data_IF_906212550029
#
_entry.id   IF_906212550029
#
_cell.length_a   1.000
_cell.length_b   1.000
_cell.length_c   1.000
_cell.angle_alpha   90.00
_cell.angle_beta   90.00
_cell.angle_gamma   90.00
#
_symmetry.space_group_name_H-M   'P 1'
#
loop_
_entity.id
_entity.type
_entity.pdbx_description
1 polymer ?
#
# COMPACT_ATOMS: atom_id res chain seq x y z
N UNK A 1 5.11 16.03 -2.63
CA UNK A 1 4.32 15.14 -3.81
C UNK A 1 3.62 13.78 -2.09
N UNK A 2 2.48 13.79 -2.65
CA UNK A 2 1.81 13.20 -1.29
C UNK A 2 1.43 11.99 -1.79
N UNK A 3 1.30 10.47 -1.51
CA UNK A 3 1.41 9.39 -1.69
C UNK A 3 0.39 8.33 -0.48
N UNK A 4 -1.14 8.09 -1.39
CA UNK A 4 -1.82 7.10 -0.32
C UNK A 4 -1.81 6.04 -0.64
N UNK A 5 -2.18 5.10 -0.02
CA UNK A 5 -2.45 3.59 -0.08
C UNK A 5 -3.36 3.18 0.83
N UNK A 6 -4.34 2.20 0.18
CA UNK A 6 -5.69 1.61 1.21
C UNK A 6 -5.82 0.27 0.57
N UNK A 7 -6.32 -0.37 2.09
CA UNK A 7 -7.02 -1.76 1.24
C UNK A 7 -7.91 -1.64 1.75
N UNK A 8 -9.43 -2.60 1.10
CA UNK A 8 -10.64 -2.28 1.04
C UNK A 8 -11.16 -2.91 2.25
N UNK A 9 -10.40 -4.31 2.32
CA UNK A 9 -10.80 -5.49 3.27
C UNK A 9 -9.77 -4.76 5.12
N UNK A 10 -9.49 -3.89 4.82
CA UNK A 10 -9.22 -3.38 6.12
C UNK A 10 -10.04 -3.17 7.00
N UNK A 11 -9.89 -4.02 8.28
CA UNK A 11 -11.00 -4.12 9.12
C UNK A 11 -10.51 -3.30 10.54
N UNK A 12 -9.16 -2.53 10.45
CA UNK A 12 -8.86 -1.74 11.88
C UNK A 12 -9.24 -0.47 12.04
N UNK A 13 -9.15 0.42 10.44
CA UNK A 13 -9.69 1.43 10.33
C UNK A 13 -10.83 1.34 8.71
N UNK A 14 -11.81 1.94 8.65
CA UNK A 14 -12.05 2.42 6.96
C UNK A 14 -11.01 3.28 6.11
N UNK A 15 -10.02 2.71 5.80
CA UNK A 15 -9.17 3.43 5.16
C UNK A 15 -9.54 3.98 4.06
N UNK A 16 -10.27 3.29 3.54
CA UNK A 16 -10.73 3.40 1.88
C UNK A 16 -11.97 4.89 2.26
N UNK A 17 -12.85 5.21 2.86
CA UNK A 17 -13.00 6.09 3.44
C UNK A 17 -12.89 7.70 3.65
N UNK A 18 -11.36 7.21 4.42
CA UNK A 18 -10.52 8.51 4.60
C UNK A 18 -9.54 8.81 3.74
N UNK A 19 -9.24 8.06 2.90
CA UNK A 19 -8.72 8.48 1.45
C UNK A 19 -9.79 9.17 0.84
N UNK A 20 -11.01 8.53 0.41
CA UNK A 20 -12.05 9.05 -0.11
C UNK A 20 -12.34 10.54 0.28
N UNK A 21 -12.48 11.04 1.75
CA UNK A 21 -12.73 12.39 2.38
C UNK A 21 -11.09 12.99 1.81
N UNK A 22 -10.39 12.02 2.09
CA UNK A 22 -8.81 13.50 1.89
C UNK A 22 -8.67 13.72 -0.09
N UNK A 23 -9.20 13.22 -0.51
CA UNK A 23 -9.40 12.97 -2.49
C UNK A 23 -10.12 14.19 -2.55
N UNK A 24 -11.47 14.39 -1.85
CA UNK A 24 -12.59 15.58 -1.89
C UNK A 24 -12.26 16.24 -1.34
N UNK A 25 -11.56 16.67 -0.44
CA UNK A 25 -10.83 17.48 0.28
C UNK A 25 -9.72 18.43 -0.38
N UNK A 26 -8.95 17.69 -1.02
CA UNK A 26 -7.71 18.08 -2.54
C UNK A 26 -8.31 18.91 -3.72
N UNK A 27 -9.70 17.60 -3.95
CA UNK A 27 -10.06 18.35 -5.23
C UNK A 27 -11.30 19.69 -4.94
N UNK A 28 -11.71 19.93 -3.74
CA UNK A 28 -12.27 21.04 -3.47
C UNK A 28 -11.96 22.21 -3.26
N UNK A 29 -10.55 22.48 -2.95
CA UNK A 29 -9.56 23.28 -2.47
C UNK A 29 -8.58 23.70 -3.56
N UNK A 30 -8.41 25.05 -3.88
CA UNK A 30 -7.20 25.61 -4.46
C UNK A 30 -5.96 25.01 -4.13
N UNK A 31 -5.04 23.93 -4.73
CA UNK A 31 -3.60 23.70 -3.99
C UNK A 31 -2.56 23.51 -5.66
N UNK A 32 -1.77 23.45 -4.74
CA UNK A 32 -0.51 23.37 -5.95
C UNK A 32 -0.17 21.56 -5.36
N UNK A 33 -0.36 21.00 -4.51
CA UNK A 33 0.10 19.68 -4.34
C UNK A 33 -0.38 18.65 -5.34
N UNK A 34 0.92 17.97 -5.93
CA UNK A 34 0.93 16.64 -6.35
C UNK A 34 0.28 15.64 -5.78
N UNK A 35 -0.57 14.46 -5.99
CA UNK A 35 -0.50 13.41 -5.28
C UNK A 35 -0.80 11.89 -6.03
N UNK A 36 -0.93 11.48 -4.97
CA UNK A 36 -1.26 9.95 -5.71
C UNK A 36 -1.64 8.75 -5.11
N UNK A 37 -2.92 8.18 -5.39
CA UNK A 37 -3.52 7.19 -5.16
C UNK A 37 -3.86 5.71 -5.23
N UNK A 38 -3.48 5.17 -4.00
CA UNK A 38 -3.67 3.31 -4.58
C UNK A 38 -4.61 2.91 -4.00
N UNK A 39 -5.70 1.91 -4.34
CA UNK A 39 -6.60 1.87 -4.22
C UNK A 39 -6.14 0.15 -4.57
N UNK A 40 -6.62 -0.76 -3.45
CA UNK A 40 -6.35 -2.72 -3.40
C UNK A 40 -7.46 -2.74 -2.81
N UNK A 41 -8.13 -3.96 -3.23
CA UNK A 41 -9.69 -4.69 -2.82
C UNK A 41 -8.76 -5.60 -1.50
N UNK A 42 -8.02 -6.53 -2.09
CA UNK A 42 -7.28 -7.50 -0.79
C UNK A 42 -5.84 -7.00 -0.25
N UNK A 43 -5.45 -7.13 0.63
CA UNK A 43 -4.48 -6.78 1.00
C UNK A 43 -3.74 -6.98 2.77
N UNK A 44 -2.84 -7.05 2.89
CA UNK A 44 -2.68 -7.13 4.85
C UNK A 44 -2.62 -5.65 4.92
N UNK A 45 -2.95 -5.20 6.16
CA UNK A 45 -2.51 -4.20 7.02
C UNK A 45 -1.13 -3.43 7.28
N UNK A 46 -0.70 -4.48 7.67
CA UNK A 46 1.05 -4.66 7.27
C UNK A 46 1.71 -4.73 5.95
N UNK A 47 1.99 -3.46 5.34
CA UNK A 47 2.47 -3.67 3.93
C UNK A 47 4.07 -3.57 3.84
N UNK A 48 4.75 -4.07 4.23
CA UNK A 48 6.02 -4.01 4.18
C UNK A 48 6.43 -4.25 2.66
N UNK A 49 7.30 -3.63 1.68
CA UNK A 49 7.78 -3.81 0.42
C UNK A 49 8.15 -4.90 0.33
N UNK A 50 7.70 -5.42 -0.75
CA UNK A 50 8.25 -7.09 -1.12
C UNK A 50 10.21 -6.96 -1.21
N UNK A 51 10.19 -6.06 -1.05
CA UNK A 51 11.70 -5.67 -1.73
C UNK A 51 12.65 -5.65 0.18
N UNK A 52 11.90 -5.45 0.94
CA UNK A 52 12.57 -5.41 2.31
C UNK A 52 11.80 -6.74 2.97
N UNK A 53 10.84 -7.06 2.77
CA UNK A 53 10.75 -8.22 3.32
C UNK A 53 11.81 -9.47 2.91
N UNK A 54 12.05 -9.30 1.44
CA UNK A 54 12.88 -10.89 0.90
C UNK A 54 14.16 -10.27 1.38
N UNK A 55 14.91 -8.97 1.61
CA UNK A 55 16.17 -8.39 2.55
C UNK A 55 15.87 -8.93 4.06
N UNK A 56 15.00 -9.14 4.83
CA UNK A 56 14.83 -9.42 6.47
C UNK A 56 14.62 -10.73 5.85
N UNK A 57 13.68 -11.72 5.32
CA UNK A 57 13.88 -12.81 5.28
C UNK A 57 13.72 -13.18 3.95
N UNK A 58 14.96 -14.17 3.21
CA UNK A 58 15.12 -14.55 1.68
C UNK A 58 14.37 -15.68 1.15
N UNK A 59 13.78 -16.77 2.36
CA UNK A 59 13.24 -17.42 2.51
C UNK A 59 12.25 -17.77 3.54
N UNK A 60 11.32 -18.21 3.21
CA UNK A 60 9.72 -18.34 3.88
C UNK A 60 9.06 -16.87 4.42
N UNK A 61 9.37 -15.88 3.28
CA UNK A 61 8.58 -14.60 3.87
C UNK A 61 7.07 -14.58 3.59
N UNK A 62 6.87 -15.15 2.79
CA UNK A 62 5.55 -15.49 2.12
C UNK A 62 4.48 -16.37 2.87
N UNK A 63 5.25 -17.31 3.50
CA UNK A 63 4.68 -18.28 4.85
C UNK A 63 4.76 -17.58 5.72
N UNK A 64 5.29 -16.50 6.47
CA UNK A 64 5.34 -15.79 7.55
C UNK A 64 4.01 -15.06 7.57
N UNK A 65 4.15 -14.19 6.26
CA UNK A 65 2.84 -13.56 6.20
C UNK A 65 1.28 -14.18 6.00
N UNK A 66 1.61 -15.07 5.21
CA UNK A 66 0.28 -15.75 5.83
C UNK A 66 0.09 -16.55 6.81
N UNK A 67 1.00 -16.89 7.84
CA UNK A 67 0.71 -17.03 9.30
C UNK A 67 -0.01 -16.43 9.99
N UNK A 68 0.61 -14.62 9.78
CA UNK A 68 0.65 -13.68 10.54
C UNK A 68 -0.66 -12.41 9.98
N UNK A 69 -1.39 -12.70 9.21
CA UNK A 69 -2.35 -12.20 8.11
C UNK A 69 -3.31 -13.10 7.70
N UNK A 70 -4.27 -13.11 8.42
CA UNK A 70 -6.44 -13.45 7.96
C UNK A 70 -6.26 -13.49 6.64
N UNK A 71 -6.23 -11.86 6.08
CA UNK A 71 -6.26 -11.70 4.66
C UNK A 71 -5.26 -12.17 3.84
N UNK A 72 -3.67 -12.47 3.97
CA UNK A 72 -2.89 -13.33 3.36
C UNK A 72 -3.20 -14.80 3.20
N UNK A 73 -3.91 -15.52 4.25
CA UNK A 73 -4.97 -16.84 4.44
C UNK A 73 -5.75 -16.79 3.22
N UNK A 74 -6.66 -15.95 2.98
CA UNK A 74 -7.93 -16.04 2.11
C UNK A 74 -7.49 -15.48 0.54
N UNK A 75 -6.40 -14.55 0.74
CA UNK A 75 -6.18 -13.54 -0.84
C UNK A 75 -4.89 -13.53 -1.20
N UNK A 76 -3.70 -15.06 -0.34
CA UNK A 76 -3.07 -14.94 -0.80
C UNK A 76 -1.72 -14.52 -2.01
N UNK A 77 -2.92 -14.57 -2.97
CA UNK A 77 -1.94 -13.80 -4.45
C UNK A 77 -1.89 -12.32 -4.90
N UNK A 78 -3.16 -12.20 -3.93
CA UNK A 78 -3.84 -10.79 -4.10
C UNK A 78 -3.05 -9.51 -3.20
N UNK A 79 -2.72 -10.32 -2.18
CA UNK A 79 -2.04 -9.80 -1.08
C UNK A 79 -0.51 -9.51 -1.38
N UNK A 80 0.10 -10.73 -2.36
CA UNK A 80 1.56 -10.78 -2.76
C UNK A 80 1.45 -9.68 -3.85
N UNK A 81 0.87 -9.75 -5.08
CA UNK A 81 0.32 -8.76 -6.10
C UNK A 81 0.58 -7.11 -5.53
N UNK A 82 -0.69 -6.49 -4.69
CA UNK A 82 -0.44 -5.82 -3.95
C UNK A 82 1.22 -5.63 -3.20
N UNK A 83 1.68 -6.05 -2.59
CA UNK A 83 2.68 -6.31 -2.16
C UNK A 83 4.34 -5.51 -3.21
N UNK A 84 3.93 -6.05 -4.39
CA UNK A 84 4.64 -6.14 -5.18
C UNK A 84 4.54 -4.64 -5.93
N UNK A 85 3.32 -4.61 -6.41
CA UNK A 85 2.86 -3.08 -7.04
C UNK A 85 3.37 -2.04 -6.13
N UNK A 86 3.19 -1.93 -4.98
CA UNK A 86 3.47 -0.96 -3.63
C UNK A 86 4.94 -0.78 -3.65
N UNK A 87 5.58 -2.05 -3.68
CA UNK A 87 6.96 -1.55 -3.63
C UNK A 87 7.88 -1.22 -4.58
N UNK A 88 6.89 -0.84 -6.13
CA UNK A 88 7.55 -0.24 -7.13
C UNK A 88 7.19 0.91 -7.49
N UNK A 89 5.49 1.04 -6.79
CA UNK A 89 5.44 2.89 -6.84
C UNK A 89 6.45 3.41 -5.37
N UNK A 90 6.46 3.10 -4.30
CA UNK A 90 7.24 3.78 -3.27
C UNK A 90 8.35 3.79 -3.77
N UNK A 91 9.17 3.16 -4.71
CA UNK A 91 10.33 2.94 -5.11
C UNK A 91 10.33 4.51 -5.99
N UNK A 92 9.36 4.15 -7.37
CA UNK A 92 9.60 5.08 -8.01
C UNK A 92 9.47 6.45 -7.65
N UNK A 93 8.34 6.78 -6.58
CA UNK A 93 7.72 7.93 -5.93
C UNK A 93 9.21 8.93 -5.06
N UNK A 94 9.64 7.81 -4.72
CA UNK A 94 10.99 8.19 -3.60
C UNK A 94 12.61 8.63 -4.76
N UNK A 95 12.37 8.10 -5.47
CA UNK A 95 13.75 8.39 -6.77
C UNK A 95 12.94 9.63 -7.07
N UNK A 96 11.52 9.95 -7.73
CA UNK A 96 10.67 10.81 -8.30
C UNK A 96 11.15 12.43 -7.72
N UNK A 97 11.23 12.31 -6.01
CA UNK A 97 11.16 12.98 -4.81
C UNK A 97 13.17 13.04 -5.10
N UNK A 98 13.85 12.29 -4.84
CA UNK A 98 15.57 12.76 -4.81
C UNK A 98 15.57 13.44 -5.95
N UNK A 99 14.64 13.17 -7.03
CA UNK A 99 15.48 13.91 -7.87
C UNK A 99 14.74 14.88 -8.69
N UNK A 100 14.24 15.34 -7.69
CA UNK A 100 13.44 16.95 -8.01
C UNK A 100 14.31 18.44 -6.72
#
# INVERSE_FOLDING_TARGET
KLCYHTIQDDSLWDTAKYIRRMDERLKSRPHTCKYSIYLYEHGTHFVFPESVLKKALPVGADLLVKMSFSAAKKFPAECKAMRVDLDKQLSAEIVSWKNN
#
